data_IF_765192917149
#
_entry.id   IF_765192917149
#
_cell.length_a   1.000
_cell.length_b   1.000
_cell.length_c   1.000
_cell.angle_alpha   90.00
_cell.angle_beta   90.00
_cell.angle_gamma   90.00
#
_symmetry.space_group_name_H-M   'P 1'
#
loop_
_entity.id
_entity.type
_entity.pdbx_description
1 polymer ?
#
# COMPACT_ATOMS: atom_id res chain seq x y z
N UNK A 1 -7.25 1.34 6.50
CA UNK A 1 -8.18 -0.02 6.72
C UNK A 1 -9.39 0.11 5.55
N UNK A 2 -9.48 -1.35 5.69
CA UNK A 2 -10.72 -1.36 4.89
C UNK A 2 -11.49 -3.24 5.78
N UNK A 3 -12.95 -3.03 5.61
CA UNK A 3 -13.28 -4.78 5.91
C UNK A 3 -13.23 -5.43 5.68
N UNK A 4 -11.94 -5.49 4.39
CA UNK A 4 -11.51 -6.68 3.57
C UNK A 4 -10.08 -7.18 4.45
N UNK A 5 -9.90 -8.52 4.58
CA UNK A 5 -8.75 -8.80 4.60
C UNK A 5 -7.60 -8.47 3.44
N UNK A 6 -6.52 -7.84 3.51
CA UNK A 6 -5.48 -7.99 2.36
C UNK A 6 -4.11 -8.82 2.88
N UNK A 7 -3.57 -9.35 1.53
CA UNK A 7 -2.18 -9.81 1.75
C UNK A 7 -1.12 -9.55 0.51
N UNK A 8 -0.21 -8.99 1.77
CA UNK A 8 0.51 -8.65 0.00
C UNK A 8 2.43 -9.44 0.28
N UNK A 9 2.38 -10.12 -0.94
CA UNK A 9 4.00 -10.59 -1.32
C UNK A 9 5.00 -9.66 -2.02
N UNK A 10 5.67 -9.18 -1.53
CA UNK A 10 7.12 -8.36 -1.55
C UNK A 10 7.95 -9.84 -3.10
N UNK A 11 7.67 -9.02 -4.18
CA UNK A 11 8.36 -10.18 -5.04
C UNK A 11 9.53 -9.53 -5.44
N UNK A 12 10.09 -8.46 -5.61
CA UNK A 12 11.33 -7.48 -5.81
C UNK A 12 11.38 -6.01 -5.54
N UNK A 13 12.81 -6.15 -5.16
CA UNK A 13 12.85 -4.58 -4.51
C UNK A 13 12.55 -4.53 -2.84
N UNK A 14 12.24 -3.45 -2.25
CA UNK A 14 12.18 -3.33 -0.93
C UNK A 14 10.54 -2.70 -0.77
N UNK A 15 9.90 -2.79 0.32
CA UNK A 15 8.78 -1.76 1.11
C UNK A 15 9.21 -1.47 1.88
N UNK A 16 8.04 -0.45 2.23
CA UNK A 16 8.11 0.02 3.49
C UNK A 16 6.49 -0.54 3.76
N UNK A 17 6.12 -1.21 4.91
CA UNK A 17 4.75 -1.49 5.62
C UNK A 17 4.59 -0.44 6.48
N UNK A 18 3.65 0.46 6.64
CA UNK A 18 3.18 1.33 7.60
C UNK A 18 1.76 0.47 8.55
N UNK A 19 1.97 -0.58 9.69
CA UNK A 19 0.72 -1.03 9.75
C UNK A 19 0.80 -0.41 11.41
N UNK A 20 -0.49 -0.22 11.54
CA UNK A 20 -1.00 0.60 13.39
C UNK A 20 -0.28 1.23 13.36
N UNK A 21 -0.11 2.76 12.53
CA UNK A 21 1.73 3.74 12.95
C UNK A 21 2.49 3.24 12.82
N UNK A 22 2.46 1.81 12.24
CA UNK A 22 4.84 1.42 12.77
C UNK A 22 5.07 1.32 11.44
N UNK A 23 5.97 1.54 11.22
CA UNK A 23 6.97 1.11 10.49
C UNK A 23 8.02 -0.35 9.90
N UNK A 24 7.21 -1.22 9.38
CA UNK A 24 8.26 -2.73 9.09
C UNK A 24 8.59 -3.00 7.42
N UNK A 25 9.78 -2.41 7.51
CA UNK A 25 10.54 -2.68 6.30
C UNK A 25 10.30 -3.99 5.98
N UNK A 26 10.24 -4.23 4.65
CA UNK A 26 9.91 -5.77 4.02
C UNK A 26 10.76 -6.00 3.09
N UNK A 27 11.64 -7.13 2.31
CA UNK A 27 12.33 -7.15 1.49
C UNK A 27 11.62 -8.38 0.38
N UNK A 28 12.29 -8.68 -0.67
CA UNK A 28 11.81 -10.15 -1.61
C UNK A 28 11.61 -11.10 -1.03
N UNK A 29 10.14 -11.82 -0.98
CA UNK A 29 9.61 -13.09 -0.29
C UNK A 29 9.08 -12.96 1.46
N UNK A 30 9.34 -11.66 1.73
CA UNK A 30 8.38 -11.25 2.88
C UNK A 30 6.94 -10.99 2.92
N UNK A 31 6.23 -12.10 3.29
CA UNK A 31 4.92 -12.05 3.20
C UNK A 31 4.28 -10.95 4.47
N UNK A 32 3.40 -10.09 4.32
CA UNK A 32 2.78 -9.36 5.07
C UNK A 32 0.91 -9.81 4.92
N UNK A 33 0.25 -9.99 5.92
CA UNK A 33 -0.93 -10.22 6.40
C UNK A 33 -1.70 -9.39 7.22
N UNK A 34 -2.84 -8.32 6.43
CA UNK A 34 -3.71 -7.58 6.70
C UNK A 34 -5.23 -8.31 7.42
N UNK A 35 -5.25 -8.69 8.19
CA UNK A 35 -6.58 -8.65 9.10
C UNK A 35 -8.20 -7.59 8.82
N UNK A 36 -8.90 -7.70 8.60
CA UNK A 36 -10.00 -6.81 8.94
C UNK A 36 -9.89 -6.02 9.65
N UNK A 37 -10.31 -4.63 8.78
CA UNK A 37 -9.58 -3.50 10.09
C UNK A 37 -8.33 -3.00 10.20
N UNK A 38 -7.71 -3.68 9.70
CA UNK A 38 -5.93 -3.39 9.87
C UNK A 38 -5.46 -1.99 9.08
N UNK A 39 -5.15 -1.06 9.67
CA UNK A 39 -5.00 0.11 9.05
C UNK A 39 -3.69 -0.18 8.63
N UNK A 40 -3.42 -0.22 7.38
CA UNK A 40 -1.90 -0.36 6.51
C UNK A 40 -2.01 0.53 5.44
N UNK A 41 -0.55 0.71 4.66
CA UNK A 41 -0.13 1.19 3.49
C UNK A 41 1.15 0.56 3.08
N UNK A 42 1.72 0.21 1.79
CA UNK A 42 2.96 -0.21 1.23
C UNK A 42 3.40 0.88 1.02
N UNK A 43 4.52 1.25 0.92
CA UNK A 43 5.61 2.54 0.17
C UNK A 43 6.49 1.70 -1.03
N UNK A 44 6.79 2.33 -1.88
CA UNK A 44 7.93 1.40 -2.28
C UNK A 44 9.26 2.41 -1.60
N UNK A 45 9.88 1.06 -1.48
CA UNK A 45 11.56 1.69 -0.63
C UNK A 45 12.71 1.47 -1.27
N UNK A 46 13.56 1.82 -1.27
CA UNK A 46 15.41 1.88 -1.50
C UNK A 46 15.80 2.67 -3.02
N UNK A 47 16.51 1.83 -3.64
CA UNK A 47 17.14 3.54 -4.91
C UNK A 47 16.41 2.53 -5.86
N UNK A 48 15.37 1.95 -6.59
CA UNK A 48 14.84 1.06 -7.41
C UNK A 48 13.35 0.92 -7.41
N UNK A 49 12.76 -0.25 -8.58
CA UNK A 49 11.01 -0.44 -8.66
C UNK A 49 10.98 -1.67 -7.50
N UNK A 50 10.13 -1.32 -7.05
CA UNK A 50 9.54 -2.62 -6.01
C UNK A 50 8.31 -2.91 -6.85
N UNK A 51 8.30 -4.35 -6.86
CA UNK A 51 7.15 -4.89 -7.09
C UNK A 51 6.46 -6.24 -6.01
N UNK A 52 4.95 -5.77 -5.85
CA UNK A 52 4.01 -5.77 -4.58
C UNK A 52 2.75 -6.58 -5.28
N UNK A 53 2.87 -8.02 -5.37
CA UNK A 53 2.20 -8.87 -5.06
C UNK A 53 0.43 -8.69 -3.98
N UNK A 54 -0.41 -8.48 -4.28
CA UNK A 54 -1.84 -8.06 -3.68
C UNK A 54 -2.98 -8.56 -3.36
N UNK A 55 -3.64 -9.60 -2.82
CA UNK A 55 -4.85 -9.79 -3.11
C UNK A 55 -5.48 -9.79 -1.53
N UNK A 56 -6.77 -9.55 -1.72
CA UNK A 56 -7.73 -9.84 -0.74
C UNK A 56 -8.83 -10.35 -0.56
N UNK A 57 -9.65 -10.48 0.24
CA UNK A 57 -11.06 -11.00 0.49
C UNK A 57 -11.88 -10.21 -0.71
N UNK A 58 -12.94 -10.73 -0.86
CA UNK A 58 -14.07 -10.32 -1.92
C UNK A 58 -15.53 -9.95 -0.85
N UNK A 59 -15.75 -9.38 -0.20
CA UNK A 59 -17.16 -8.89 0.61
C UNK A 59 -17.92 -8.46 -0.58
N UNK A 60 -18.94 -8.62 0.33
CA UNK A 60 -20.43 -7.69 -0.42
C UNK A 60 -20.43 -6.65 0.06
N UNK A 61 -20.12 -6.30 1.38
CA UNK A 61 -19.88 -4.87 2.11
C UNK A 61 -18.96 -4.54 2.21
N UNK A 62 -18.53 -3.36 1.47
CA UNK A 62 -17.19 -2.97 1.77
C UNK A 62 -17.11 -1.53 2.19
N UNK A 63 -16.35 -1.52 3.42
CA UNK A 63 -16.03 0.02 3.56
C UNK A 63 -14.88 0.20 4.12
N UNK A 64 -14.16 1.47 3.60
CA UNK A 64 -13.05 1.79 3.24
C UNK A 64 -12.45 3.29 4.49
N UNK A 65 -11.94 3.18 5.24
CA UNK A 65 -11.31 4.37 5.72
C UNK A 65 -9.99 4.47 5.29
N UNK A 66 -9.92 6.04 4.86
CA UNK A 66 -8.23 6.37 4.72
C UNK A 66 -7.88 6.98 6.12
N UNK A 67 -7.43 6.67 7.04
CA UNK A 67 -6.98 7.28 8.51
C UNK A 67 -6.01 8.40 8.21
N UNK A 68 -5.76 9.45 9.06
CA UNK A 68 -4.55 10.19 8.67
C UNK A 68 -3.26 9.62 10.07
N UNK A 69 -2.54 9.48 9.59
CA UNK A 69 -1.42 8.92 9.66
C UNK A 69 -0.12 9.84 9.85
N UNK A 70 0.04 10.25 10.70
CA UNK A 70 1.79 10.85 11.01
C UNK A 70 2.86 10.30 10.15
N UNK A 71 2.77 9.08 10.47
CA UNK A 71 3.80 8.36 9.73
C UNK A 71 4.02 8.19 8.37
N UNK A 72 2.39 7.77 7.42
CA UNK A 72 2.15 7.46 6.48
C UNK A 72 2.54 8.90 5.87
N UNK A 73 1.72 10.29 6.64
CA UNK A 73 2.14 11.71 6.06
C UNK A 73 4.27 11.97 5.34
N UNK A 74 4.80 11.75 6.31
CA UNK A 74 6.20 11.60 6.13
C UNK A 74 6.59 10.86 4.85
N UNK A 75 6.42 9.68 4.61
CA UNK A 75 6.27 9.25 3.74
C UNK A 75 5.41 9.36 2.14
N UNK A 76 4.83 10.65 2.03
CA UNK A 76 3.88 11.15 0.94
C UNK A 76 3.04 10.09 0.79
N UNK A 77 2.10 9.41 1.75
CA UNK A 77 1.44 7.93 1.25
C UNK A 77 0.14 8.34 2.16
N UNK A 78 0.23 9.80 3.34
CA UNK A 78 -1.02 9.20 4.09
C UNK A 78 -1.94 10.51 3.22
N UNK A 79 -2.98 10.98 4.06
CA UNK A 79 -4.17 11.87 4.34
C UNK A 79 -4.26 13.09 5.36
N UNK A 80 -4.50 14.02 4.84
CA UNK A 80 -4.51 15.01 6.44
C UNK A 80 -5.50 14.93 7.17
N UNK A 81 -6.37 14.42 6.80
CA UNK A 81 -7.28 14.27 7.36
C UNK A 81 -8.67 12.78 6.94
N UNK A 82 -9.03 12.32 8.04
CA UNK A 82 -10.03 11.02 7.54
C UNK A 82 -10.56 10.91 6.93
N UNK A 83 -10.68 10.08 5.86
CA UNK A 83 -11.74 10.10 5.03
C UNK A 83 -11.90 8.88 4.36
N UNK A 84 -13.77 8.57 4.42
CA UNK A 84 -13.84 7.84 3.47
C UNK A 84 -13.78 7.53 1.38
N UNK A 85 -13.70 9.27 1.61
CA UNK A 85 -13.95 9.03 0.24
C UNK A 85 -12.15 9.00 -0.81
N UNK A 86 -12.50 8.12 -1.51
CA UNK A 86 -11.52 7.44 -2.24
C UNK A 86 -10.61 8.78 -3.00
N UNK A 87 -11.82 9.82 -4.05
CA UNK A 87 -11.48 10.44 -5.00
C UNK A 87 -10.33 11.69 -3.76
N UNK A 88 -11.05 12.02 -2.56
CA UNK A 88 -10.11 12.66 -1.89
C UNK A 88 -9.21 11.71 -1.31
N UNK A 89 -8.40 10.96 -0.59
CA UNK A 89 -7.87 10.03 -0.67
C UNK A 89 -6.45 10.16 -1.74
N UNK A 90 -6.92 10.16 -3.20
CA UNK A 90 -5.91 10.00 -3.79
C UNK A 90 -5.82 11.37 -4.73
N UNK A 91 -6.35 12.50 -4.82
CA UNK A 91 -6.10 13.36 -5.09
C UNK A 91 -4.94 14.47 -5.15
N UNK A 92 -4.09 14.11 -4.77
CA UNK A 92 -2.02 14.45 -4.98
C UNK A 92 -1.54 13.46 -5.66
N UNK A 93 -2.02 12.55 -6.04
CA UNK A 93 -1.57 11.75 -7.54
C UNK A 93 -1.62 11.95 -8.72
N UNK A 94 -1.61 11.81 -9.54
CA UNK A 94 -2.01 11.46 -10.80
C UNK A 94 -2.33 10.34 -11.17
N UNK A 95 -3.41 10.43 -12.34
CA UNK A 95 -4.44 9.06 -12.39
C UNK A 95 -3.51 8.04 -12.80
N UNK A 96 -3.17 7.21 -12.24
CA UNK A 96 -2.61 5.48 -13.10
C UNK A 96 -2.85 5.07 -14.38
N UNK A 97 -1.69 4.71 -14.69
CA UNK A 97 -1.85 4.56 -16.40
C UNK A 97 -0.99 3.15 -15.98
N UNK A 98 -1.43 2.10 -17.05
CA UNK A 98 -1.18 0.97 -17.72
C UNK A 98 0.60 1.33 -18.48
N UNK A 99 1.83 0.46 -17.78
CA UNK A 99 2.69 1.10 -18.50
C UNK A 99 3.84 0.01 -18.18
N UNK A 100 4.85 -0.33 -19.09
CA UNK A 100 6.32 -0.87 -18.46
C UNK A 100 6.66 -0.70 -17.32
N UNK A 101 7.08 -1.10 -16.50
CA UNK A 101 8.20 -1.54 -15.06
C UNK A 101 9.32 -0.96 -15.50
N UNK A 102 9.76 -0.02 -15.39
CA UNK A 102 11.10 0.75 -15.85
C UNK A 102 12.16 -0.01 -14.54
N UNK A 103 13.25 -1.00 -15.61
CA UNK A 103 14.33 -1.31 -14.51
C UNK A 103 13.78 -2.68 -13.57
N UNK A 104 12.86 -2.89 -13.90
CA UNK A 104 12.47 -4.54 -13.16
C UNK A 104 13.43 -5.96 -14.30
N UNK A 105 14.28 -6.67 -13.46
CA UNK A 105 15.26 -7.39 -14.16
C UNK A 105 14.65 -8.45 -14.36
N UNK A 106 13.15 -8.92 -14.35
CA UNK A 106 12.71 -9.81 -14.63
C UNK A 106 11.43 -9.84 -15.98
N UNK A 107 11.70 -8.61 -16.76
CA UNK A 107 10.91 -8.26 -17.39
C UNK A 107 11.46 -7.48 -19.06
N UNK A 108 12.91 -7.96 -19.16
CA UNK A 108 14.06 -7.11 -19.98
C UNK A 108 13.63 -8.38 -21.45
#
# INVERSE_FOLDING_TARGET
RESNQEDFLVLAGEALAIVEGEERPLKPWDFLHCPPGTDHIIVGAGDGPCLVFMTGARLVEKEVLYPRSEVALRHGAGVEEDTPDRNVAYAPFPKWQPGRPRDLPFFQ
#
